data_IF_431482686770
#
_entry.id   IF_431482686770
#
_cell.length_a   1.000
_cell.length_b   1.000
_cell.length_c   1.000
_cell.angle_alpha   90.00
_cell.angle_beta   90.00
_cell.angle_gamma   90.00
#
_symmetry.space_group_name_H-M   'P 1'
#
loop_
_entity.id
_entity.type
_entity.pdbx_description
1 polymer ?
#
# COMPACT_ATOMS: atom_id res chain seq x y z
N UNK A 1 -28.08 12.71 -11.62
CA UNK A 1 -27.97 11.43 -11.75
C UNK A 1 -26.26 11.63 -11.78
N UNK A 2 -25.35 11.65 -10.32
CA UNK A 2 -23.79 11.98 -11.17
C UNK A 2 -23.07 10.66 -11.30
N UNK A 3 -22.55 10.61 -11.90
CA UNK A 3 -21.67 9.97 -12.60
C UNK A 3 -20.75 8.91 -11.88
N UNK A 4 -20.25 8.20 -11.25
CA UNK A 4 -19.06 7.35 -10.45
C UNK A 4 -18.12 7.74 -11.17
N UNK A 5 -17.04 8.28 -10.69
CA UNK A 5 -15.74 9.27 -11.27
C UNK A 5 -15.25 7.62 -11.27
N UNK A 6 -14.39 7.65 -12.53
CA UNK A 6 -13.96 6.21 -13.21
C UNK A 6 -12.57 6.22 -12.09
N UNK A 7 -12.69 5.30 -11.37
CA UNK A 7 -11.30 4.83 -10.51
C UNK A 7 -10.00 5.53 -11.78
N UNK A 8 -9.08 5.85 -11.40
CA UNK A 8 -7.66 6.17 -12.45
C UNK A 8 -7.65 4.77 -12.91
N UNK A 9 -7.00 4.71 -13.90
CA UNK A 9 -6.18 3.56 -14.80
C UNK A 9 -5.01 3.58 -14.62
N UNK A 10 -4.79 4.79 -13.52
CA UNK A 10 -3.16 4.23 -13.06
C UNK A 10 -3.07 3.30 -12.31
N UNK A 11 -1.78 2.76 -12.04
CA UNK A 11 -1.97 1.86 -10.93
C UNK A 11 -0.40 2.13 -9.99
N UNK A 12 -0.32 1.50 -8.77
CA UNK A 12 1.11 2.11 -7.79
C UNK A 12 1.31 0.79 -7.34
N UNK A 13 2.46 0.74 -7.13
CA UNK A 13 3.26 -0.15 -5.95
C UNK A 13 4.55 0.36 -5.07
N UNK A 14 3.34 -0.05 -3.62
CA UNK A 14 4.32 0.53 -2.83
C UNK A 14 5.05 -0.30 -2.13
N UNK A 15 5.77 -0.08 -1.91
CA UNK A 15 7.07 -1.27 -0.96
C UNK A 15 6.28 -0.54 0.46
N UNK A 16 6.16 -2.30 0.90
CA UNK A 16 5.41 -1.98 2.38
C UNK A 16 5.84 -2.77 3.03
N UNK A 17 6.69 -2.23 4.35
CA UNK A 17 7.27 -2.38 5.69
C UNK A 17 6.80 -3.23 6.39
N UNK A 18 5.31 -2.67 6.42
CA UNK A 18 4.50 -2.97 7.83
C UNK A 18 4.33 -1.66 8.90
N UNK A 19 5.70 -0.88 9.15
CA UNK A 19 5.61 0.43 9.45
C UNK A 19 5.08 1.22 9.29
N UNK A 20 4.34 2.54 9.99
CA UNK A 20 3.57 3.99 10.12
C UNK A 20 4.02 4.24 8.61
N UNK A 21 4.92 4.87 8.48
CA UNK A 21 5.26 5.51 7.19
C UNK A 21 4.64 4.84 6.02
N UNK A 22 5.10 3.22 5.71
CA UNK A 22 4.47 2.31 4.49
C UNK A 22 3.07 2.28 4.83
N UNK A 23 2.82 2.20 5.72
CA UNK A 23 0.70 2.06 6.00
C UNK A 23 0.19 3.78 5.55
N UNK A 24 0.77 4.81 5.91
CA UNK A 24 0.19 5.98 5.57
C UNK A 24 0.49 6.21 4.33
N UNK A 25 1.93 5.46 2.92
CA UNK A 25 2.14 5.71 1.62
C UNK A 25 0.84 4.47 0.98
N UNK A 26 0.50 3.77 2.09
CA UNK A 26 -0.37 2.66 1.33
C UNK A 26 -1.60 3.48 1.20
N UNK A 27 -2.33 3.88 2.56
CA UNK A 27 -3.61 4.59 2.65
C UNK A 27 -3.87 5.37 1.86
N UNK A 28 -2.91 6.54 1.13
CA UNK A 28 -2.89 7.70 0.36
C UNK A 28 -2.81 6.91 -0.77
N UNK A 29 -1.90 6.08 -1.85
CA UNK A 29 -2.34 5.00 -2.75
C UNK A 29 -3.46 4.68 -3.16
N UNK A 30 -4.30 3.95 -2.07
CA UNK A 30 -5.42 3.53 -2.31
C UNK A 30 -6.42 4.50 -2.22
N UNK A 31 -6.65 5.86 -2.36
CA UNK A 31 -7.41 6.60 -2.37
C UNK A 31 -7.34 7.42 -3.52
N UNK A 32 -6.44 7.24 -4.55
CA UNK A 32 -5.76 7.89 -5.85
C UNK A 32 -5.70 7.14 -6.85
N UNK A 33 -5.18 5.74 -6.40
CA UNK A 33 -5.11 4.83 -7.81
C UNK A 33 -6.02 3.94 -7.94
N UNK A 34 -6.49 3.01 -9.52
CA UNK A 34 -7.29 2.14 -9.32
C UNK A 34 -7.01 0.81 -8.95
N UNK A 35 -5.08 0.57 -9.21
CA UNK A 35 -4.54 -0.31 -8.71
C UNK A 35 -3.97 -0.21 -7.81
N UNK A 36 -3.58 -0.81 -6.77
CA UNK A 36 -2.39 -0.56 -5.62
C UNK A 36 -1.97 -2.08 -5.30
N UNK A 37 -1.15 -2.51 -5.68
CA UNK A 37 0.04 -3.91 -5.22
C UNK A 37 1.02 -3.63 -4.34
N UNK A 38 1.59 -4.04 -3.14
CA UNK A 38 2.27 -3.88 -2.23
C UNK A 38 3.68 -5.28 -2.38
N UNK A 39 4.92 -4.86 -2.46
CA UNK A 39 5.77 -5.44 -2.47
C UNK A 39 6.68 -5.50 -1.19
N UNK A 40 6.61 -6.43 -0.24
CA UNK A 40 7.63 -6.34 0.99
C UNK A 40 9.22 -7.20 0.81
N UNK A 41 10.06 -6.81 0.94
CA UNK A 41 11.13 -7.60 1.12
C UNK A 41 11.69 -7.75 3.01
N UNK A 42 12.09 -9.25 2.68
CA UNK A 42 12.21 -9.90 3.69
C UNK A 42 14.02 -9.81 3.98
N UNK A 43 13.94 -9.12 4.56
CA UNK A 43 16.33 -8.14 4.66
C UNK A 43 16.53 -9.77 5.97
N UNK A 44 15.74 -9.82 6.41
CA UNK A 44 16.22 -10.99 7.97
C UNK A 44 16.35 -9.67 9.29
N UNK A 45 15.12 -8.45 8.88
CA UNK A 45 15.32 -7.45 10.20
C UNK A 45 15.26 -8.38 11.52
N UNK A 46 15.86 -7.51 12.57
CA UNK A 46 14.87 -8.06 13.95
C UNK A 46 14.41 -7.99 14.56
N UNK A 47 12.95 -7.37 14.21
CA UNK A 47 11.71 -6.59 14.10
C UNK A 47 10.96 -7.62 13.27
N UNK A 48 10.40 -8.99 13.29
CA UNK A 48 9.82 -9.75 12.47
C UNK A 48 8.30 -9.61 12.67
N UNK A 49 8.41 -8.82 13.85
CA UNK A 49 7.00 -8.41 14.41
C UNK A 49 6.00 -7.69 13.86
N UNK A 50 7.10 -6.89 12.90
CA UNK A 50 6.12 -5.78 11.96
C UNK A 50 5.89 -6.64 10.87
N UNK A 51 6.20 -7.90 10.57
CA UNK A 51 5.30 -8.78 9.25
C UNK A 51 4.60 -9.67 9.79
N UNK A 52 4.31 -9.81 11.12
CA UNK A 52 3.45 -11.21 11.83
C UNK A 52 1.91 -10.55 11.93
N UNK A 53 2.00 -8.95 12.25
CA UNK A 53 0.88 -8.44 12.78
C UNK A 53 -0.46 -8.28 11.12
N UNK A 54 -0.82 -9.38 10.99
CA UNK A 54 -1.50 -10.05 9.55
C UNK A 54 -3.13 -9.83 10.41
#
# INVERSE_FOLDING_TARGET
>A
MSTPARASEEAALVLFSGGQDSATCLAWALARFGRVETLGFDYGQRHAVELECR
#
